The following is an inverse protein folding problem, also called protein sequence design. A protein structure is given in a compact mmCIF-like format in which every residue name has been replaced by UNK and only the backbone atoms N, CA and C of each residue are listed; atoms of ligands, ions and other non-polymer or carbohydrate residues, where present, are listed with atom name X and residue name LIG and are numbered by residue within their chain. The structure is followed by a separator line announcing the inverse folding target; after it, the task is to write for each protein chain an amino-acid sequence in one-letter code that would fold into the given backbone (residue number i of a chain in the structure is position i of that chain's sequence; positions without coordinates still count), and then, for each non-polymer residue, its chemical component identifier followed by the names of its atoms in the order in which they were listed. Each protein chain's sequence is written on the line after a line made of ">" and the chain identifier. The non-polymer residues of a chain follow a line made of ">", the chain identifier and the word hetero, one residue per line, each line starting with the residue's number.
data_IF_822848639002
#
_entry.id   IF_822848639002
#
_cell.length_a   1.000
_cell.length_b   1.000
_cell.length_c   1.000
_cell.angle_alpha   90.00
_cell.angle_beta   90.00
_cell.angle_gamma   90.00
#
_symmetry.space_group_name_H-M   'P 1'
#
loop_
_entity.id
_entity.type
_entity.pdbx_description
1 polymer ?
#
# COMPACT_ATOMS: atom_id res chain seq x y z
N UNK A 1 14.44 -5.21 12.14
CA UNK A 1 12.75 -5.00 11.48
C UNK A 1 11.70 -4.23 11.84
N UNK A 2 10.91 -4.89 12.55
CA UNK A 2 9.50 -4.61 13.51
C UNK A 2 9.65 -2.89 14.32
N UNK A 3 10.85 -3.31 14.94
CA UNK A 3 11.04 -1.92 16.21
C UNK A 3 11.86 -1.07 15.04
N UNK A 4 12.35 -1.10 14.07
CA UNK A 4 12.98 -0.31 13.05
C UNK A 4 12.34 0.63 12.03
N UNK A 5 11.55 0.25 11.56
CA UNK A 5 9.98 0.93 11.56
C UNK A 5 9.11 1.75 12.23
N UNK A 6 9.32 1.47 13.22
CA UNK A 6 8.54 2.31 14.46
C UNK A 6 9.86 3.82 14.28
N UNK A 7 10.49 3.14 15.03
CA UNK A 7 11.90 3.96 15.03
C UNK A 7 11.89 5.05 13.80
N UNK A 8 11.72 4.46 12.54
CA UNK A 8 12.27 5.14 11.30
C UNK A 8 10.91 7.08 10.91
N UNK A 9 9.66 6.53 11.68
CA UNK A 9 8.91 7.26 11.49
C UNK A 9 8.31 7.47 10.12
N UNK A 10 8.50 6.59 9.40
CA UNK A 10 7.45 6.11 7.99
C UNK A 10 5.92 5.83 8.32
N UNK A 11 5.44 6.40 7.32
CA UNK A 11 3.91 5.79 7.01
C UNK A 11 4.05 4.96 5.85
N UNK A 12 3.29 3.89 6.04
CA UNK A 12 2.73 3.04 4.93
C UNK A 12 1.33 3.16 4.47
N UNK A 13 1.16 3.05 3.30
CA UNK A 13 -0.13 3.14 2.58
C UNK A 13 -0.73 1.90 1.75
N UNK A 14 -1.43 1.12 2.16
CA UNK A 14 -1.93 -0.03 1.59
C UNK A 14 -3.07 -0.14 0.64
N UNK A 15 -2.81 -0.55 -0.53
CA UNK A 15 -3.42 -1.07 -1.23
C UNK A 15 -5.11 -2.07 -1.19
N UNK A 16 -6.08 -1.49 -1.80
CA UNK A 16 -7.31 -2.27 -1.93
C UNK A 16 -6.78 -3.93 -1.86
N UNK A 17 -6.23 -4.79 -3.11
CA UNK A 17 -5.26 -5.97 -2.86
C UNK A 17 -4.76 -6.82 -1.92
N UNK A 18 -4.59 -5.99 -0.88
CA UNK A 18 -4.10 -5.96 0.45
C UNK A 18 -5.08 -6.36 1.35
N UNK A 19 -6.28 -5.85 1.00
CA UNK A 19 -7.44 -5.85 1.96
C UNK A 19 -6.95 -5.00 3.38
N UNK A 20 -8.12 -4.85 4.17
CA UNK A 20 -8.32 -3.97 5.17
C UNK A 20 -8.49 -4.24 6.33
N UNK A 21 -8.30 -5.59 6.64
CA UNK A 21 -8.27 -6.60 7.63
C UNK A 21 -6.88 -7.39 8.28
N UNK A 22 -6.70 -8.39 7.98
CA UNK A 22 -5.69 -9.49 7.59
C UNK A 22 -4.62 -8.86 7.75
N UNK A 23 -3.77 -8.27 6.62
CA UNK A 23 -2.33 -7.72 6.29
C UNK A 23 -2.62 -6.23 7.46
N UNK A 24 -3.28 -5.46 7.34
CA UNK A 24 -2.84 -4.31 8.09
C UNK A 24 -3.00 -4.48 10.09
N UNK A 25 -3.34 -5.70 10.37
CA UNK A 25 -3.54 -5.49 11.39
C UNK A 25 -2.20 -6.27 11.90
N UNK A 26 -1.63 -7.55 10.72
CA UNK A 26 -0.32 -7.81 11.40
C UNK A 26 0.66 -6.97 11.25
N UNK A 27 0.76 -6.07 10.25
CA UNK A 27 1.91 -5.35 10.12
C UNK A 27 1.67 -4.07 11.44
N UNK A 28 0.65 -3.65 11.66
CA UNK A 28 0.38 -3.52 13.24
C UNK A 28 1.13 -3.79 14.48
N UNK A 29 0.56 -4.94 14.89
CA UNK A 29 0.80 -6.13 15.56
C UNK A 29 2.57 -5.88 15.81
N UNK A 30 2.99 -5.71 14.24
CA UNK A 30 4.47 -5.66 13.98
C UNK A 30 5.26 -4.74 14.22
N UNK A 31 4.32 -3.35 14.52
CA UNK A 31 4.58 -2.43 15.19
C UNK A 31 4.65 -0.90 14.01
N UNK A 32 4.29 -1.75 12.87
CA UNK A 32 4.19 -0.38 11.67
C UNK A 32 3.30 0.61 11.50
N UNK A 33 3.46 1.43 10.98
CA UNK A 33 2.39 2.85 11.29
C UNK A 33 1.80 2.65 10.21
N UNK A 34 0.91 2.49 9.37
CA UNK A 34 0.06 2.51 8.38
C UNK A 34 -1.52 2.91 8.13
N UNK A 35 -1.64 3.14 7.15
CA UNK A 35 -3.16 3.52 6.71
C UNK A 35 -3.89 2.70 5.31
N UNK A 36 -5.03 2.32 5.35
CA UNK A 36 -5.26 1.35 4.35
C UNK A 36 -6.36 2.20 3.27
N UNK A 37 -6.39 2.10 2.48
CA UNK A 37 -7.39 2.42 1.27
C UNK A 37 -9.13 3.06 1.93
N UNK A 38 -9.65 1.63 2.83
CA UNK A 38 -10.87 1.84 3.13
C UNK A 38 -10.81 3.19 4.74
N UNK A 39 -9.72 3.40 5.16
CA UNK A 39 -9.37 4.36 6.19
C UNK A 39 -9.31 5.81 5.66
N UNK A 40 -8.49 5.46 4.81
CA UNK A 40 -8.14 7.11 4.12
C UNK A 40 -9.47 7.46 3.07
N UNK A 41 -9.86 6.90 2.31
CA UNK A 41 -11.35 7.25 1.35
C UNK A 41 -12.97 6.44 2.12
N UNK A 42 -12.38 5.98 3.07
CA UNK A 42 -13.62 4.97 3.41
C UNK A 42 -14.28 3.98 2.26
N UNK A 43 -14.80 3.13 3.40
CA UNK A 43 -15.23 1.53 2.45
C UNK A 43 -16.03 1.63 0.96
N UNK A 44 -16.86 2.26 1.29
CA UNK A 44 -17.73 2.50 0.23
C UNK A 44 -16.86 3.05 -1.14
N UNK A 45 -16.23 4.34 -1.23
CA UNK A 45 -15.72 4.95 -2.00
C UNK A 45 -14.11 4.81 -2.43
N UNK A 46 -13.84 3.80 -1.60
CA UNK A 46 -12.45 3.53 -1.81
C UNK A 46 -12.12 2.51 -3.28
N UNK A 47 -13.27 2.09 -3.42
CA UNK A 47 -13.18 1.34 -4.64
C UNK A 47 -13.25 2.30 -6.55
N UNK A 48 -14.01 3.15 -5.58
CA UNK A 48 -14.14 4.28 -7.02
C UNK A 48 -12.77 5.26 -7.33
N UNK A 49 -11.38 4.89 -5.81
CA UNK A 49 -10.37 5.73 -6.07
C UNK A 49 -9.62 5.10 -7.53
N UNK A 50 -9.18 5.48 -8.33
CA UNK A 50 -8.53 5.62 -9.25
C UNK A 50 -6.84 5.02 -8.79
N UNK A 51 -6.48 4.39 -9.92
CA UNK A 51 -4.69 4.26 -9.13
C UNK A 51 -4.17 5.29 -9.22
N UNK A 52 -4.32 5.94 -10.14
CA UNK A 52 -3.05 7.26 -10.03
C UNK A 52 -3.63 8.38 -8.98
N UNK A 53 -4.68 8.16 -9.03
CA UNK A 53 -5.04 8.84 -7.75
C UNK A 53 -4.44 9.05 -6.35
N UNK A 54 -4.30 7.69 -5.56
CA UNK A 54 -4.19 7.51 -4.44
C UNK A 54 -2.94 7.34 -4.08
N UNK A 55 -2.21 6.51 -5.54
CA UNK A 55 -0.45 6.50 -5.57
C UNK A 55 -0.08 8.33 -5.68
N UNK A 56 -0.68 8.98 -6.23
CA UNK A 56 -0.23 10.43 -6.11
C UNK A 56 -0.57 11.20 -4.85
N UNK A 57 -1.65 11.11 -4.49
CA UNK A 57 -1.69 11.50 -2.99
C UNK A 57 -1.20 11.07 -1.81
N UNK A 58 -1.19 9.90 -1.74
CA UNK A 58 -0.10 8.88 -0.94
C UNK A 58 1.41 9.27 -0.72
N UNK A 59 1.97 9.43 -2.01
CA UNK A 59 3.18 9.72 -2.55
C UNK A 59 3.59 11.16 -1.96
N UNK A 60 2.43 12.32 -2.16
CA UNK A 60 2.66 13.82 -1.75
C UNK A 60 2.51 13.72 -0.15
N UNK A 61 2.06 12.57 0.45
CA UNK A 61 2.26 12.43 2.37
C UNK A 61 3.12 11.98 2.68
N UNK A 62 4.30 11.28 2.01
CA UNK A 62 4.96 11.08 1.90
C UNK A 62 5.45 9.50 2.40
N UNK A 63 4.22 8.51 1.88
CA UNK A 63 3.75 7.22 2.67
C UNK A 63 4.86 6.44 1.62
N UNK A 64 4.79 5.40 1.78
CA UNK A 64 5.73 4.16 1.57
C UNK A 64 4.41 3.26 1.14
N UNK A 65 4.48 3.01 -0.69
CA UNK A 65 3.48 1.92 -0.78
C UNK A 65 3.30 0.45 -0.92
N UNK A 66 2.39 -0.02 -0.09
CA UNK A 66 2.71 -1.72 -0.18
C UNK A 66 1.59 -2.15 -1.35
N UNK A 67 1.35 -3.02 -2.42
CA UNK A 67 0.78 -2.95 -3.53
C UNK A 67 0.96 -4.84 -3.31
N UNK A 68 -0.52 -5.32 -3.45
CA UNK A 68 -0.66 -6.76 -3.88
C UNK A 68 -0.31 -7.33 -5.43
N UNK A 69 -0.17 -5.70 -6.52
CA UNK A 69 -0.07 -6.15 -7.64
C UNK A 69 1.10 -5.42 -8.07
N UNK A 70 1.74 -6.02 -8.97
CA UNK A 70 3.04 -4.90 -9.57
C UNK A 70 2.43 -4.64 -11.26
N UNK A 71 0.93 -5.07 -11.47
CA UNK A 71 0.37 -5.06 -12.64
C UNK A 71 0.62 -2.70 -12.71
N UNK A 72 0.06 -2.60 -11.47
CA UNK A 72 0.35 -1.08 -11.37
C UNK A 72 1.91 -0.14 -12.03
N UNK A 73 3.06 -1.31 -12.33
CA UNK A 73 3.85 -0.89 -12.50
C UNK A 73 4.16 -0.89 -14.10
N UNK A 74 3.39 -1.56 -14.57
CA UNK A 74 3.27 -1.86 -15.67
C UNK A 74 2.28 -0.92 -16.94
N UNK A 75 1.28 -0.50 -16.58
CA UNK A 75 0.64 -0.12 -16.87
C UNK A 75 1.05 1.67 -17.31
N UNK A 76 1.44 1.63 -18.64
CA UNK A 76 1.70 3.08 -19.14
C UNK A 76 1.45 4.88 -18.57
N UNK A 77 -0.27 4.67 -18.02
CA UNK A 77 -0.56 5.92 -16.64
C UNK A 77 -0.10 5.74 -15.83
N UNK A 78 -0.12 4.54 -14.98
CA UNK A 78 -0.08 4.71 -13.46
C UNK A 78 1.58 4.55 -13.30
N UNK A 79 2.60 3.69 -14.42
CA UNK A 79 3.55 3.57 -14.03
C UNK A 79 4.60 5.25 -14.25
N UNK A 80 3.92 6.44 -15.28
CA UNK A 80 4.10 7.38 -15.14
C UNK A 80 3.66 8.32 -13.99
N UNK A 81 2.83 7.93 -13.15
CA UNK A 81 2.28 8.56 -12.02
C UNK A 81 3.56 8.59 -11.10
N UNK A 82 4.07 6.96 -10.91
CA UNK A 82 4.49 6.21 -10.07
C UNK A 82 6.29 7.27 -10.10
N UNK A 83 6.60 7.21 -11.57
CA UNK A 83 7.50 7.84 -11.93
C UNK A 83 8.05 9.56 -11.38
N UNK A 84 7.05 10.14 -11.78
CA UNK A 84 6.67 11.54 -11.87
C UNK A 84 6.50 12.04 -10.56
N UNK A 85 5.90 11.35 -9.74
CA UNK A 85 5.63 11.69 -8.07
C UNK A 85 6.87 11.33 -6.94
N UNK A 86 7.55 10.11 -7.58
CA UNK A 86 8.89 9.45 -6.57
C UNK A 86 8.17 9.04 -5.87
N UNK A 87 7.49 7.80 -6.49
CA UNK A 87 6.93 6.67 -5.41
C UNK A 87 7.49 5.83 -5.07
N UNK A 88 7.70 5.28 -3.68
CA UNK A 88 8.28 4.24 -2.92
C UNK A 88 7.38 3.27 -2.74
N UNK A 89 7.68 2.01 -3.42
CA UNK A 89 6.73 1.12 -3.98
C UNK A 89 7.64 -0.21 -3.45
N UNK A 90 6.81 -1.01 -2.36
CA UNK A 90 7.23 -2.28 -2.19
C UNK A 90 5.70 -3.60 -2.97
N UNK A 91 5.99 -4.13 -3.68
CA UNK A 91 4.94 -5.06 -3.84
C UNK A 91 5.15 -6.58 -3.61
N UNK A 92 4.47 -7.35 -3.27
CA UNK A 92 4.00 -8.78 -3.32
C UNK A 92 4.10 -8.90 -4.98
N UNK A 93 5.06 -10.01 -5.74
CA UNK A 93 5.19 -10.21 -7.12
C UNK A 93 3.85 -11.59 -7.35
N UNK A 94 3.07 -12.13 -6.58
CA UNK A 94 2.12 -12.89 -6.67
C UNK A 94 0.79 -12.41 -6.36
N UNK A 95 -0.17 -12.69 -7.21
CA UNK A 95 -1.00 -12.27 -7.31
C UNK A 95 -2.38 -13.42 -6.72
N UNK A 96 -1.37 -14.99 -6.87
CA UNK A 96 -2.20 -15.67 -5.92
C UNK A 96 -2.22 -15.92 -4.44
N UNK A 97 -1.36 -15.18 -4.14
CA UNK A 97 -0.89 -15.40 -2.24
C UNK A 97 -2.64 -14.93 -2.11
N UNK A 98 -3.05 -15.55 -0.77
CA UNK A 98 -3.63 -15.11 0.11
C UNK A 98 -3.93 -14.64 0.98
N UNK A 99 -4.74 -13.52 1.68
CA UNK A 99 -4.49 -12.49 2.68
C UNK A 99 -3.45 -13.16 4.25
N UNK A 100 -3.79 -14.36 4.53
CA UNK A 100 -2.73 -14.88 5.33
C UNK A 100 -1.64 -15.31 5.32
N UNK A 101 -1.44 -15.81 4.03
CA UNK A 101 0.38 -16.05 3.63
C UNK A 101 1.30 -14.44 3.43
N UNK A 102 -0.12 -13.21 2.88
CA UNK A 102 0.67 -12.09 2.84
C UNK A 102 1.49 -11.62 4.03
N UNK A 103 0.79 -12.01 4.75
CA UNK A 103 0.93 -11.50 6.31
C UNK A 103 2.32 -12.04 6.49
N UNK A 104 2.84 -13.34 6.47
CA UNK A 104 3.58 -14.21 6.67
C UNK A 104 4.81 -13.70 5.84
N UNK A 105 5.04 -12.94 4.62
CA UNK A 105 6.29 -13.14 4.25
C UNK A 105 7.17 -11.93 4.77
#
# INVERSE_FOLDING_TARGET
>A
MAGEARESGLTFFLDRGLGSKIVPNALREAGWLLETMDERYGKDDSQRIEDVQWIEEATIRGDILLCKDLAITRNPVEARVIFMSGARIFAIANASVVGRDMADI
#
